data_IF_372836465660
#
_entry.id   IF_372836465660
#
_cell.length_a   1.000
_cell.length_b   1.000
_cell.length_c   1.000
_cell.angle_alpha   90.00
_cell.angle_beta   90.00
_cell.angle_gamma   90.00
#
_symmetry.space_group_name_H-M   'P 1'
#
loop_
_entity.id
_entity.type
_entity.pdbx_description
1 polymer ?
#
# COMPACT_ATOMS: atom_id res chain seq x y z
N UNK A 1 -4.40 17.29 1.89
CA UNK A 1 -4.48 17.86 1.02
C UNK A 1 -3.82 16.99 -0.50
N UNK A 2 -2.08 16.99 0.20
CA UNK A 2 -1.07 16.12 -0.75
C UNK A 2 -2.01 14.63 -1.57
N UNK A 3 -2.94 14.17 -0.31
CA UNK A 3 -3.08 12.86 -0.72
C UNK A 3 -4.47 12.95 -1.77
N UNK A 4 -5.47 13.73 -1.34
CA UNK A 4 -6.13 13.70 -2.62
C UNK A 4 -5.94 14.60 -3.73
N UNK A 5 -4.58 15.14 -3.81
CA UNK A 5 -4.57 15.43 -4.95
C UNK A 5 -3.72 14.34 -6.03
N UNK A 6 -3.69 13.39 -5.36
CA UNK A 6 -3.67 12.35 -6.39
C UNK A 6 -4.70 11.92 -7.37
N UNK A 7 -6.28 11.62 -6.80
CA UNK A 7 -7.46 11.67 -7.04
C UNK A 7 -8.43 12.32 -6.30
N UNK A 8 -9.00 13.43 -6.27
CA UNK A 8 -9.66 14.37 -5.22
C UNK A 8 -11.06 13.75 -4.86
N UNK A 9 -11.87 12.75 -6.10
CA UNK A 9 -12.97 12.32 -5.97
C UNK A 9 -12.87 10.95 -4.77
N UNK A 10 -11.88 10.29 -5.23
CA UNK A 10 -12.06 8.91 -3.76
C UNK A 10 -10.78 9.01 -2.41
N UNK A 11 -10.99 8.24 -1.77
CA UNK A 11 -9.91 7.94 -0.68
C UNK A 11 -9.19 7.33 -1.30
N UNK A 12 -7.78 8.05 -0.95
CA UNK A 12 -6.64 7.24 -1.61
C UNK A 12 -5.92 6.87 -0.46
N UNK A 13 -5.75 5.74 -0.50
CA UNK A 13 -5.14 5.13 1.01
C UNK A 13 -3.94 4.26 0.62
N UNK A 14 -3.18 4.53 1.93
CA UNK A 14 -1.89 3.53 1.96
C UNK A 14 -2.41 2.02 2.35
N UNK A 15 -2.28 0.49 1.72
CA UNK A 15 -2.24 -0.58 2.40
C UNK A 15 -0.72 -0.50 2.60
N UNK A 16 -0.96 -1.36 4.01
CA UNK A 16 0.00 -1.60 4.87
C UNK A 16 0.13 -2.85 5.60
N UNK A 17 0.92 -4.25 4.79
CA UNK A 17 0.76 -4.77 5.73
C UNK A 17 1.91 -5.52 6.65
N UNK A 18 1.28 -5.78 7.56
CA UNK A 18 2.30 -5.90 8.93
C UNK A 18 2.47 -7.83 9.31
N UNK A 19 3.25 -8.41 9.65
CA UNK A 19 3.38 -9.31 10.03
C UNK A 19 4.00 -9.48 11.82
N UNK A 20 3.31 -10.22 12.67
CA UNK A 20 3.93 -10.32 14.30
C UNK A 20 4.68 -11.23 14.32
N UNK A 21 6.04 -11.06 14.16
CA UNK A 21 7.22 -12.77 15.04
C UNK A 21 7.67 -12.36 16.22
N UNK A 22 7.47 -13.32 17.21
CA UNK A 22 8.10 -13.38 18.73
C UNK A 22 8.04 -12.05 18.97
N UNK A 23 6.52 -11.44 18.94
CA UNK A 23 6.23 -10.18 19.70
C UNK A 23 6.43 -9.10 18.74
N UNK A 24 7.22 -8.94 17.92
CA UNK A 24 7.75 -7.46 16.98
C UNK A 24 7.31 -7.56 16.15
N UNK A 25 6.42 -6.47 15.67
CA UNK A 25 5.87 -5.98 14.31
C UNK A 25 6.47 -5.81 13.17
N UNK A 26 6.20 -6.54 12.19
CA UNK A 26 7.25 -6.29 11.23
C UNK A 26 6.35 -5.65 9.82
N UNK A 27 7.04 -4.84 9.29
CA UNK A 27 5.88 -4.41 7.77
C UNK A 27 6.81 -5.17 6.89
N UNK A 28 5.87 -6.12 5.76
CA UNK A 28 5.78 -7.10 5.08
C UNK A 28 6.21 -6.25 3.50
N UNK A 29 5.15 -5.16 3.32
CA UNK A 29 4.71 -4.59 2.28
C UNK A 29 3.60 -3.67 2.63
N UNK A 30 4.24 -2.63 1.24
CA UNK A 30 3.43 -1.09 1.19
C UNK A 30 3.24 -1.15 0.01
N UNK A 31 1.83 -0.42 -0.28
CA UNK A 31 0.87 -0.56 -1.74
C UNK A 31 0.24 1.17 -1.36
N UNK A 32 0.20 2.23 -2.15
CA UNK A 32 -0.89 3.11 -2.50
C UNK A 32 -1.76 2.50 -2.86
N UNK A 33 -3.15 3.17 -3.21
CA UNK A 33 -4.02 2.61 -3.85
C UNK A 33 -4.84 4.09 -4.15
N UNK A 34 -5.34 4.34 -5.25
CA UNK A 34 -5.93 5.42 -5.75
C UNK A 34 -6.96 5.40 -6.48
N UNK A 35 -8.03 5.74 -6.62
CA UNK A 35 -9.48 5.73 -8.12
C UNK A 35 -9.25 6.20 -9.17
N UNK A 36 -9.87 5.77 -9.91
CA UNK A 36 -9.79 6.71 -11.26
C UNK A 36 -11.26 7.04 -11.57
N UNK A 37 -11.09 7.83 -12.60
CA UNK A 37 -12.94 8.67 -12.94
C UNK A 37 -13.51 9.56 -11.67
N UNK A 38 -14.64 9.02 -12.21
CA UNK A 38 -16.02 9.40 -10.98
C UNK A 38 -15.84 8.53 -9.98
N UNK A 39 -15.31 7.95 -9.50
CA UNK A 39 -15.33 6.72 -8.37
C UNK A 39 -14.80 7.47 -7.26
N UNK A 40 -15.73 7.23 -6.37
CA UNK A 40 -15.33 7.30 -4.89
C UNK A 40 -14.41 6.38 -3.80
N UNK A 41 -13.98 5.35 -4.29
CA UNK A 41 -13.27 4.37 -4.26
C UNK A 41 -11.97 4.01 -4.70
N UNK A 42 -11.11 3.65 -4.14
CA UNK A 42 -9.30 3.24 -4.12
C UNK A 42 -9.13 1.59 -4.92
N UNK A 43 -10.41 1.14 -4.86
CA UNK A 43 -10.09 -0.73 -4.59
C UNK A 43 -10.11 -0.67 -6.43
N UNK A 44 -8.89 -1.37 -6.74
CA UNK A 44 -8.67 -1.95 -7.80
C UNK A 44 -9.71 -3.12 -8.57
N UNK A 45 -10.10 -3.95 -7.48
CA UNK A 45 -11.50 -4.56 -8.41
C UNK A 45 -12.66 -3.52 -8.71
N UNK A 46 -12.74 -2.45 -8.55
CA UNK A 46 -13.59 -1.45 -8.53
C UNK A 46 -12.92 -0.14 -9.95
N UNK A 47 -11.85 -0.43 -10.33
CA UNK A 47 -11.48 0.41 -11.50
C UNK A 47 -10.32 1.26 -10.88
N UNK A 48 -10.06 0.90 -9.95
CA UNK A 48 -9.04 1.71 -9.09
C UNK A 48 -7.49 1.00 -9.07
N UNK A 49 -6.41 2.03 -9.22
CA UNK A 49 -5.22 1.55 -9.55
C UNK A 49 -4.20 1.52 -8.01
N UNK A 50 -2.92 0.48 -7.86
CA UNK A 50 -2.38 -0.15 -7.04
C UNK A 50 -1.11 0.39 -7.44
N UNK A 51 -0.26 0.81 -6.23
CA UNK A 51 0.98 1.22 -6.74
C UNK A 51 2.44 0.71 -5.79
N UNK A 52 3.23 0.48 -5.97
CA UNK A 52 4.47 -0.14 -4.70
C UNK A 52 4.70 0.78 -4.35
N UNK A 53 4.75 1.36 -2.54
CA UNK A 53 4.92 2.05 -2.11
C UNK A 53 6.02 2.25 -0.92
N UNK A 54 7.06 2.91 -1.06
CA UNK A 54 7.90 2.89 0.03
C UNK A 54 7.86 3.96 1.43
N UNK A 55 7.69 3.18 2.14
CA UNK A 55 7.59 3.68 3.60
C UNK A 55 8.62 4.49 4.05
N UNK A 56 9.41 3.96 3.59
CA UNK A 56 10.57 4.98 4.29
C UNK A 56 11.24 5.62 3.97
N UNK A 57 11.02 6.16 2.28
CA UNK A 57 10.82 7.67 1.89
C UNK A 57 9.48 8.76 1.15
N UNK A 58 8.34 7.41 1.56
CA UNK A 58 6.77 8.17 1.74
C UNK A 58 6.30 8.57 -0.21
N UNK A 59 7.39 7.70 -0.95
CA UNK A 59 7.10 7.65 -2.44
C UNK A 59 6.90 6.49 -3.14
N UNK A 60 5.41 6.96 -3.79
CA UNK A 60 5.27 5.99 -5.26
C UNK A 60 6.81 5.14 -5.51
N UNK A 61 6.85 3.87 -5.61
CA UNK A 61 8.25 3.27 -5.91
C UNK A 61 8.01 2.98 -7.79
N UNK A 62 6.89 2.50 -8.26
CA UNK A 62 6.66 2.12 -9.67
C UNK A 62 5.15 2.42 -10.54
N UNK A 63 5.04 1.69 -11.40
CA UNK A 63 3.67 2.54 -12.01
C UNK A 63 2.54 2.09 -11.68
N UNK A 64 1.61 2.35 -11.72
CA UNK A 64 -0.06 2.09 -11.28
C UNK A 64 -0.09 0.99 -12.11
N UNK A 65 -1.00 -0.34 -11.03
CA UNK A 65 -1.50 -1.29 -12.51
C UNK A 65 -3.14 -1.33 -11.47
N UNK A 66 -3.60 -1.73 -12.94
CA UNK A 66 -5.13 -2.05 -12.64
C UNK A 66 -5.46 -3.26 -12.65
N UNK A 67 -6.71 -4.02 -12.34
CA UNK A 67 -7.25 -5.15 -12.21
C UNK A 67 -6.72 -6.16 -13.24
N UNK A 68 -6.40 -5.25 -14.17
CA UNK A 68 -6.01 -6.57 -15.51
C UNK A 68 -4.58 -6.10 -15.78
N UNK A 69 -3.73 -6.06 -14.35
CA UNK A 69 -1.88 -5.39 -14.09
C UNK A 69 -1.94 -4.62 -15.56
N UNK A 70 -2.81 -3.95 -16.08
CA UNK A 70 -2.41 -2.37 -17.47
C UNK A 70 -1.55 -1.29 -16.95
N UNK A 71 -0.67 -1.12 -17.10
CA UNK A 71 0.81 -0.36 -16.69
C UNK A 71 0.24 0.86 -16.81
N UNK A 72 0.62 1.56 -16.07
CA UNK A 72 0.19 3.56 -15.91
C UNK A 72 1.08 4.18 -15.31
N UNK A 73 2.18 5.01 -16.24
CA UNK A 73 3.28 5.83 -15.15
C UNK A 73 2.68 7.52 -14.80
N UNK A 74 1.13 7.34 -15.28
CA UNK A 74 0.79 8.65 -14.80
C UNK A 74 -0.54 8.30 -14.67
N UNK A 75 -1.29 8.70 -13.57
CA UNK A 75 -2.64 8.86 -13.14
C UNK A 75 -3.75 8.58 -13.96
N UNK A 76 -4.69 7.22 -14.53
CA UNK A 76 -5.73 7.83 -15.85
C UNK A 76 -6.41 9.02 -15.74
N UNK A 77 -6.83 9.57 -14.45
CA UNK A 77 -7.34 10.63 -14.43
C UNK A 77 -6.98 12.08 -14.29
N UNK A 78 -6.07 11.75 -13.06
CA UNK A 78 -5.55 13.61 -13.02
C UNK A 78 -4.07 13.98 -13.87
N UNK A 79 -3.98 12.61 -14.24
CA UNK A 79 -2.29 13.13 -15.39
C UNK A 79 -0.94 12.85 -14.42
N UNK A 80 -1.50 13.17 -12.78
CA UNK A 80 0.05 13.26 -12.10
C UNK A 80 0.72 11.82 -12.80
N UNK A 81 2.21 12.27 -12.53
CA UNK A 81 3.39 11.49 -12.99
C UNK A 81 3.41 10.40 -11.28
N UNK A 82 3.24 9.23 -11.16
CA UNK A 82 3.27 8.22 -10.34
C UNK A 82 4.54 8.21 -9.40
N UNK A 83 5.17 7.45 -10.33
CA UNK A 83 6.48 7.33 -9.61
C UNK A 83 7.16 8.61 -9.12
N UNK A 84 7.62 8.20 -8.07
CA UNK A 84 8.40 9.36 -7.14
C UNK A 84 7.20 10.71 -6.22
N UNK A 85 6.18 10.25 -6.52
CA UNK A 85 4.87 10.89 -6.29
C UNK A 85 5.09 10.84 -4.26
N UNK A 86 5.18 11.99 -3.87
CA UNK A 86 5.65 12.13 -2.49
C UNK A 86 3.90 11.95 -2.01
N UNK A 87 3.82 11.00 -1.10
CA UNK A 87 2.20 10.62 -0.09
C UNK A 87 2.72 11.31 1.01
N UNK A 88 2.14 12.43 1.60
CA UNK A 88 2.28 12.63 3.02
C UNK A 88 2.01 11.64 3.90
N UNK A 89 2.59 11.76 5.48
CA UNK A 89 2.20 11.38 6.61
C UNK A 89 2.86 9.88 6.90
N UNK A 90 4.63 9.74 5.78
CA UNK A 90 4.14 7.95 5.93
C UNK A 90 4.42 7.04 6.82
N UNK A 91 5.91 8.52 7.73
CA UNK A 91 5.91 7.84 8.90
C UNK A 91 5.13 7.65 10.22
N UNK A 92 3.98 8.80 10.37
CA UNK A 92 2.61 8.64 10.66
C UNK A 92 2.08 7.40 10.45
N UNK A 93 1.50 6.68 8.94
CA UNK A 93 0.96 5.64 8.77
C UNK A 93 1.72 4.28 9.13
N UNK A 94 3.62 4.46 9.12
CA UNK A 94 4.06 2.90 9.32
C UNK A 94 3.99 2.72 10.98
N UNK A 95 3.95 3.74 11.66
CA UNK A 95 3.93 4.39 13.29
C UNK A 95 2.20 3.48 13.24
N UNK A 96 1.51 3.83 12.75
CA UNK A 96 0.49 3.34 13.17
C UNK A 96 -0.19 1.78 13.22
N UNK A 97 0.55 2.17 11.80
CA UNK A 97 0.45 0.29 11.58
C UNK A 97 0.62 -0.56 12.41
N UNK A 98 2.10 -0.33 12.77
CA UNK A 98 2.51 -1.11 13.73
C UNK A 98 2.50 -1.44 14.30
N UNK A 99 1.76 0.01 15.45
CA UNK A 99 1.07 -0.17 16.72
C UNK A 99 -0.14 -0.61 16.80
N UNK A 100 -1.12 -0.74 15.45
CA UNK A 100 -2.17 -1.66 15.21
C UNK A 100 -2.07 -2.78 15.29
N UNK A 101 -0.76 -3.57 14.66
CA UNK A 101 -0.59 -5.45 14.70
C UNK A 101 -0.38 -5.02 16.37
N UNK A 102 0.20 -4.59 17.11
CA UNK A 102 0.18 -5.38 18.37
C UNK A 102 -0.68 -5.07 19.55
N UNK A 103 -1.76 -4.16 18.86
CA UNK A 103 -3.17 -4.56 19.87
C UNK A 103 -3.77 -5.77 19.62
N UNK A 104 -3.65 -6.46 18.19
CA UNK A 104 -4.58 -7.65 18.20
C UNK A 104 -3.48 -8.96 17.39
N UNK A 105 -2.72 -9.48 18.64
CA UNK A 105 -1.57 -9.94 18.09
C UNK A 105 -2.12 -11.60 17.98
N UNK A 106 -3.49 -11.91 18.15
CA UNK A 106 -3.92 -12.93 17.63
C UNK A 106 -3.77 -12.82 16.40
N UNK A 107 -4.01 -11.53 15.53
CA UNK A 107 -3.80 -11.97 14.07
C UNK A 107 -2.37 -11.68 13.72
N UNK A 108 -1.45 -12.29 13.54
CA UNK A 108 -0.03 -12.34 12.93
C UNK A 108 -0.42 -12.03 11.77
N UNK A 109 -0.66 -11.91 10.50
CA UNK A 109 -0.63 -11.29 9.76
C UNK A 109 -1.66 -10.42 8.80
N UNK A 110 -1.60 -8.86 8.83
CA UNK A 110 -2.80 -7.84 8.88
C UNK A 110 -2.43 -7.24 7.46
N UNK A 111 -3.63 -7.02 6.39
CA UNK A 111 -3.36 -5.62 5.46
C UNK A 111 -3.83 -4.88 6.11
N UNK A 112 -3.16 -3.18 6.91
CA UNK A 112 -4.27 -2.27 7.14
C UNK A 112 -4.39 -1.27 6.03
N UNK A 113 -5.49 -0.73 5.79
CA UNK A 113 -5.88 0.51 4.81
C UNK A 113 -6.28 1.67 5.48
N UNK A 114 -4.81 2.42 5.41
CA UNK A 114 -5.04 3.59 6.28
C UNK A 114 -4.95 4.72 5.18
N UNK A 115 -6.05 5.87 5.79
CA UNK A 115 -6.39 7.06 5.22
C UNK A 115 -5.66 8.19 5.79
N UNK A 116 -5.21 9.52 5.23
CA UNK A 116 -4.47 10.83 5.67
C UNK A 116 -5.91 11.79 5.83
N UNK A 117 -5.78 12.04 6.57
CA UNK A 117 -7.22 12.96 7.04
C UNK A 117 -6.36 14.04 7.91
N UNK A 118 -6.96 15.18 8.42
CA UNK A 118 -6.47 16.58 8.58
C UNK A 118 -5.57 16.26 10.05
N UNK A 119 -6.20 15.61 10.67
CA UNK A 119 -5.94 15.19 11.99
C UNK A 119 -4.95 14.01 12.29
N UNK A 120 -4.31 13.58 10.99
CA UNK A 120 -3.36 12.30 11.10
C UNK A 120 -4.03 11.61 10.17
N UNK A 121 -3.19 10.61 10.08
CA UNK A 121 -3.42 8.85 9.36
C UNK A 121 -4.78 8.62 10.39
N UNK A 122 -5.77 7.34 9.88
CA UNK A 122 -6.93 7.16 10.13
C UNK A 122 -6.90 5.19 9.62
N UNK A 123 -7.15 4.41 10.42
CA UNK A 123 -7.20 2.77 9.85
C UNK A 123 -8.72 3.06 9.12
N UNK A 124 -9.13 2.94 7.86
CA UNK A 124 -10.38 2.18 7.65
C UNK A 124 -11.00 1.03 8.23
N UNK A 125 -9.96 -0.11 6.95
CA UNK A 125 -10.23 -1.48 7.79
C UNK A 125 -8.73 -2.55 8.24
N UNK A 126 -8.80 -3.15 8.80
CA UNK A 126 -7.60 -4.58 8.92
C UNK A 126 -8.42 -5.82 8.05
N UNK A 127 -7.41 -6.06 7.30
CA UNK A 127 -7.62 -7.52 6.81
C UNK A 127 -6.97 -8.49 7.43
N UNK A 128 -7.67 -9.40 8.19
CA UNK A 128 -6.89 -10.67 8.83
C UNK A 128 -6.26 -11.62 7.74
N UNK A 129 -6.58 -11.38 6.53
CA UNK A 129 -5.77 -12.41 5.44
C UNK A 129 -5.71 -11.82 4.37
N UNK A 130 -4.87 -10.59 4.34
CA UNK A 130 -5.27 -9.49 3.15
C UNK A 130 -4.85 -10.52 1.92
N UNK A 131 -5.15 -10.11 0.78
CA UNK A 131 -5.10 -10.87 -0.69
C UNK A 131 -3.47 -10.68 -0.78
N UNK A 132 -3.39 -11.20 -2.00
CA UNK A 132 -1.72 -11.61 -2.25
C UNK A 132 -1.43 -10.61 -3.34
N UNK A 133 -2.45 -10.16 -4.36
CA UNK A 133 -2.54 -9.41 -5.25
C UNK A 133 -1.77 -7.96 -5.19
N UNK A 134 -1.95 -7.03 -4.30
CA UNK A 134 -1.37 -6.25 -4.02
C UNK A 134 0.54 -6.26 -3.90
N UNK A 135 0.78 -7.44 -3.61
CA UNK A 135 2.21 -7.70 -2.85
C UNK A 135 2.68 -8.53 -4.10
N UNK A 136 2.00 -9.02 -5.36
CA UNK A 136 2.58 -9.35 -6.67
C UNK A 136 3.03 -8.52 -8.31
N UNK A 137 1.85 -7.51 -7.39
CA UNK A 137 2.33 -6.00 -8.29
C UNK A 137 3.92 -6.26 -8.90
N UNK A 138 4.12 -6.42 -10.69
CA UNK A 138 5.60 -6.46 -10.94
C UNK A 138 6.27 -5.35 -10.77
N UNK A 139 7.54 -5.13 -10.20
CA UNK A 139 8.81 -3.93 -10.39
C UNK A 139 9.31 -3.59 -11.78
N UNK A 140 9.13 -3.00 -12.07
CA UNK A 140 10.09 -3.35 -13.85
C UNK A 140 11.06 -2.54 -13.44
N UNK A 141 11.31 -2.14 -12.40
CA UNK A 141 13.15 -1.55 -11.83
C UNK A 141 13.70 -2.32 -10.86
N UNK A 142 13.50 -3.72 -10.19
CA UNK A 142 13.71 -4.74 -9.40
C UNK A 142 14.47 -5.47 -10.57
N UNK A 143 15.88 -5.09 -10.24
CA UNK A 143 16.58 -6.27 -10.87
C UNK A 143 16.55 -7.95 -10.67
N UNK A 144 15.65 -8.12 -9.37
CA UNK A 144 15.81 -9.59 -8.90
C UNK A 144 14.53 -10.20 -9.20
N UNK A 145 14.64 -11.59 -9.80
CA UNK A 145 14.17 -12.57 -10.71
C UNK A 145 12.32 -12.88 -9.80
N UNK A 146 12.93 -12.83 -8.25
CA UNK A 146 11.93 -13.19 -7.56
C UNK A 146 11.59 -11.83 -6.53
N UNK A 147 9.77 -11.81 -7.01
CA UNK A 147 9.30 -10.47 -6.10
C UNK A 147 8.28 -11.47 -5.49
N UNK A 148 6.99 -10.63 -4.68
CA UNK A 148 5.95 -11.03 -4.27
C UNK A 148 6.04 -11.04 -2.66
N UNK A 149 5.65 -11.90 -2.09
CA UNK A 149 5.75 -11.67 -0.46
C UNK A 149 6.61 -13.22 0.05
N UNK A 150 6.75 -14.31 -0.67
CA UNK A 150 7.55 -14.97 -0.24
C UNK A 150 9.24 -14.31 0.01
N UNK A 151 9.58 -13.63 -0.68
CA UNK A 151 11.09 -13.20 -0.76
C UNK A 151 10.82 -11.91 0.60
N UNK A 152 9.66 -11.53 0.90
CA UNK A 152 9.66 -10.71 1.42
C UNK A 152 9.04 -10.91 2.86
N UNK A 153 8.46 -12.28 2.95
CA UNK A 153 8.70 -13.31 4.33
C UNK A 153 10.13 -13.81 4.60
N UNK A 154 10.91 -13.75 3.61
CA UNK A 154 12.33 -14.99 3.97
C UNK A 154 13.36 -13.87 4.50
N UNK A 155 13.21 -12.15 3.92
CA UNK A 155 13.67 -11.34 4.34
C UNK A 155 13.84 -11.51 5.90
N UNK A 156 13.23 -11.64 6.64
CA UNK A 156 12.54 -11.84 7.51
C UNK A 156 12.30 -12.98 8.64
N UNK A 157 13.10 -14.09 7.73
CA UNK A 157 13.77 -15.14 8.48
C UNK A 157 11.88 -15.83 9.04
N UNK A 158 10.87 -15.70 8.27
CA UNK A 158 9.27 -16.12 8.32
C UNK A 158 9.26 -17.84 7.25
N UNK A 159 9.11 -18.76 7.71
CA UNK A 159 9.04 -19.90 7.00
C UNK A 159 7.66 -19.41 6.11
N UNK A 160 7.08 -20.10 5.08
CA UNK A 160 6.06 -19.89 4.86
C UNK A 160 6.13 -21.44 3.44
#
# INVERSE_FOLDING_TARGET
PQAAALHPDSINCIRVATFVKDGEPLVIYAACKAGTGGMAFDNMGRGGITMRFDLDTGKIAGQGHDEELKKYDRHPTTGIELKGYQMPMHEEVKALALKAALMYPEFHYVGWDICMTEKGPAIIEGNDYPGYDLAQIPDDGDPHPRYGLIPRFEKYGIEV
#
